data_IF_119769741790
#
_entry.id   IF_119769741790
#
_cell.length_a   1.000
_cell.length_b   1.000
_cell.length_c   1.000
_cell.angle_alpha   90.00
_cell.angle_beta   90.00
_cell.angle_gamma   90.00
#
_symmetry.space_group_name_H-M   'P 1'
#
loop_
_entity.id
_entity.type
_entity.pdbx_description
1 polymer ?
#
# COMPACT_ATOMS: atom_id res chain seq x y z
N UNK A 1 2.69 24.91 -6.78
CA UNK A 1 2.36 24.15 -7.41
C UNK A 1 1.80 23.17 -6.33
N UNK A 2 0.75 23.01 -6.20
CA UNK A 2 0.02 22.05 -5.21
C UNK A 2 -0.38 20.63 -5.77
N UNK A 3 0.59 19.83 -5.67
CA UNK A 3 0.40 18.21 -6.49
C UNK A 3 1.44 17.43 -6.52
N UNK A 4 2.84 17.98 -6.37
CA UNK A 4 3.75 17.40 -6.77
C UNK A 4 4.30 16.17 -6.11
N UNK A 5 3.54 15.79 -5.25
CA UNK A 5 4.05 14.24 -4.38
C UNK A 5 2.60 13.41 -4.47
N UNK A 6 1.16 13.21 -5.44
CA UNK A 6 0.46 12.69 -4.97
C UNK A 6 0.91 11.30 -6.15
N UNK A 7 0.21 10.68 -5.92
CA UNK A 7 0.93 8.85 -6.88
C UNK A 7 -0.35 9.25 -7.86
N UNK A 8 0.01 10.02 -9.28
CA UNK A 8 -0.75 10.03 -10.74
C UNK A 8 -1.79 9.07 -10.65
N UNK A 9 -3.19 10.01 -10.68
CA UNK A 9 -4.53 9.09 -10.60
C UNK A 9 -4.44 8.18 -11.92
N UNK A 10 -4.92 7.09 -11.82
CA UNK A 10 -5.33 6.33 -13.36
C UNK A 10 -6.84 6.71 -13.39
N UNK A 11 -7.26 6.56 -14.48
CA UNK A 11 -8.89 6.39 -14.76
C UNK A 11 -9.18 4.58 -16.00
N UNK A 12 -9.70 3.98 -15.48
CA UNK A 12 -10.43 2.75 -15.84
C UNK A 12 -11.50 3.26 -16.55
N UNK A 13 -11.91 2.80 -17.55
CA UNK A 13 -13.10 2.51 -18.36
C UNK A 13 -13.82 1.17 -18.45
N UNK A 14 -14.64 1.42 -18.01
CA UNK A 14 -15.20 0.26 -17.41
C UNK A 14 -16.43 -0.54 -18.52
N UNK A 15 -16.52 -1.30 -19.56
CA UNK A 15 -17.95 -1.89 -19.74
C UNK A 15 -18.22 -3.35 -19.30
N UNK A 16 -19.67 -3.06 -18.72
CA UNK A 16 -20.48 -4.45 -18.37
C UNK A 16 -21.26 -5.24 -19.36
N UNK A 17 -21.29 -6.32 -18.98
CA UNK A 17 -21.52 -7.61 -20.37
C UNK A 17 -22.48 -8.46 -19.38
N UNK A 18 -23.68 -8.82 -19.74
CA UNK A 18 -24.67 -9.69 -19.63
C UNK A 18 -24.99 -10.88 -19.81
N UNK A 19 -24.39 -11.58 -20.65
CA UNK A 19 -24.94 -12.74 -21.68
C UNK A 19 -23.27 -13.89 -21.35
N UNK A 20 -22.72 -14.78 -21.30
CA UNK A 20 -21.59 -15.94 -20.98
C UNK A 20 -21.08 -15.90 -22.55
N UNK A 21 -21.94 -16.55 -23.38
CA UNK A 21 -22.10 -16.77 -24.51
C UNK A 21 -22.09 -16.22 -25.39
N UNK A 22 -22.18 -14.45 -25.36
CA UNK A 22 -22.38 -13.56 -25.84
C UNK A 22 -21.02 -13.02 -25.60
N UNK A 23 -20.14 -12.67 -24.71
CA UNK A 23 -19.02 -11.72 -24.57
C UNK A 23 -18.07 -12.30 -25.00
N UNK A 24 -17.77 -13.64 -25.43
CA UNK A 24 -16.51 -14.39 -26.34
C UNK A 24 -16.78 -14.29 -27.84
N UNK A 25 -17.96 -14.63 -27.42
CA UNK A 25 -18.67 -14.25 -29.75
C UNK A 25 -18.43 -13.18 -29.92
N UNK A 26 -19.10 -12.25 -29.09
CA UNK A 26 -18.55 -10.79 -29.59
C UNK A 26 -17.45 -10.11 -29.98
N UNK A 27 -16.35 -10.61 -29.17
CA UNK A 27 -15.07 -10.53 -29.21
C UNK A 27 -14.73 -11.29 -30.16
N UNK A 28 -14.58 -12.34 -30.20
CA UNK A 28 -13.69 -13.34 -31.08
C UNK A 28 -14.33 -13.64 -32.44
N UNK A 29 -15.91 -13.57 -32.97
CA UNK A 29 -16.34 -13.49 -33.89
C UNK A 29 -16.58 -12.10 -34.94
N UNK A 30 -17.27 -11.15 -34.12
CA UNK A 30 -16.71 -9.78 -34.58
C UNK A 30 -15.65 -8.85 -34.08
N UNK A 31 -14.80 -8.95 -35.21
CA UNK A 31 -13.94 -7.92 -35.30
C UNK A 31 -13.73 -6.70 -34.96
N UNK A 32 -15.39 -6.06 -35.26
CA UNK A 32 -15.53 -4.96 -35.05
C UNK A 32 -15.40 -4.08 -33.56
N UNK A 33 -15.46 -5.54 -32.49
CA UNK A 33 -15.79 -5.60 -31.43
C UNK A 33 -14.91 -4.28 -30.72
N UNK A 34 -13.28 -4.56 -30.98
CA UNK A 34 -12.58 -3.74 -30.18
C UNK A 34 -12.19 -2.46 -31.12
N UNK A 35 -12.83 -2.65 -32.14
CA UNK A 35 -12.77 -1.00 -32.82
C UNK A 35 -14.26 -0.43 -31.45
N UNK A 36 -15.05 -0.55 -31.50
CA UNK A 36 -16.34 -0.46 -30.41
C UNK A 36 -15.49 0.07 -29.16
N UNK A 37 -14.75 -1.33 -28.38
CA UNK A 37 -13.91 -0.71 -27.06
C UNK A 37 -13.15 0.10 -27.51
N UNK A 38 -12.09 0.49 -28.25
CA UNK A 38 -11.29 1.33 -28.82
C UNK A 38 -12.00 2.80 -28.92
N UNK A 39 -13.46 3.16 -29.49
CA UNK A 39 -13.88 4.04 -29.43
C UNK A 39 -14.41 4.39 -28.31
N UNK A 40 -15.08 3.71 -27.12
CA UNK A 40 -15.42 3.93 -25.99
C UNK A 40 -14.79 4.82 -24.88
N UNK A 41 -13.23 3.90 -24.84
CA UNK A 41 -11.78 4.62 -24.29
C UNK A 41 -11.78 6.31 -24.80
N UNK A 42 -11.36 6.14 -25.85
CA UNK A 42 -11.15 7.25 -26.82
C UNK A 42 -11.70 8.31 -27.60
N UNK A 43 -12.68 7.54 -27.93
CA UNK A 43 -13.70 9.25 -28.78
C UNK A 43 -14.87 9.62 -27.19
N UNK A 44 -15.19 8.56 -26.45
CA UNK A 44 -16.00 8.86 -25.37
C UNK A 44 -15.54 9.82 -24.06
N UNK A 45 -14.60 9.28 -23.71
CA UNK A 45 -13.56 9.04 -22.51
C UNK A 45 -12.60 10.31 -22.94
N UNK A 46 -11.72 9.50 -23.29
CA UNK A 46 -10.56 9.93 -23.17
C UNK A 46 -10.19 11.17 -24.04
N UNK A 47 -10.96 11.37 -24.96
CA UNK A 47 -11.15 12.78 -25.81
C UNK A 47 -12.10 14.25 -25.26
N UNK A 48 -12.93 13.35 -24.29
CA UNK A 48 -13.67 14.39 -23.55
C UNK A 48 -13.11 14.99 -22.55
N UNK A 49 -12.02 14.38 -21.93
CA UNK A 49 -11.26 15.09 -20.71
C UNK A 49 -10.15 16.05 -21.38
N UNK A 50 -10.03 16.96 -20.32
CA UNK A 50 -9.45 18.57 -20.45
C UNK A 50 -7.88 18.34 -20.47
N UNK A 51 -7.02 18.57 -21.02
CA UNK A 51 -5.19 19.03 -20.40
C UNK A 51 -4.69 17.47 -20.45
N UNK A 52 -3.98 17.34 -19.06
CA UNK A 52 -3.31 16.03 -18.66
C UNK A 52 -4.36 15.11 -17.83
N UNK A 53 -5.40 15.10 -17.91
CA UNK A 53 -6.35 14.84 -17.17
C UNK A 53 -6.54 13.01 -18.94
N UNK A 54 -6.22 13.53 -19.91
CA UNK A 54 -6.26 12.65 -20.82
C UNK A 54 -5.12 11.73 -20.46
N UNK A 55 -3.86 11.93 -20.22
CA UNK A 55 -3.25 11.12 -19.78
C UNK A 55 -3.33 9.65 -18.68
N UNK A 56 -4.63 9.93 -17.91
CA UNK A 56 -4.88 8.78 -17.04
C UNK A 56 -5.65 7.98 -17.51
N UNK A 57 -6.20 8.33 -18.32
CA UNK A 57 -7.06 7.41 -18.78
C UNK A 57 -5.77 5.66 -19.55
N UNK A 58 -5.60 5.00 -18.75
CA UNK A 58 -4.68 3.85 -18.74
C UNK A 58 -5.26 2.35 -19.12
N UNK A 59 -6.60 2.57 -18.28
CA UNK A 59 -7.08 1.24 -18.52
C UNK A 59 -8.47 0.74 -18.93
N UNK A 60 -8.77 -0.27 -20.08
CA UNK A 60 -10.05 -0.69 -20.14
C UNK A 60 -10.25 -1.60 -19.74
N UNK A 61 -11.51 -1.94 -18.96
CA UNK A 61 -11.97 -3.43 -18.29
C UNK A 61 -12.82 -3.61 -18.96
N UNK A 62 -13.34 -5.34 -19.15
CA UNK A 62 -14.70 -5.67 -19.29
C UNK A 62 -14.76 -6.85 -18.21
N UNK A 63 -16.11 -6.35 -17.96
CA UNK A 63 -16.83 -6.97 -16.78
C UNK A 63 -17.87 -7.46 -17.66
N UNK A 64 -17.43 -8.81 -17.32
CA UNK A 64 -18.72 -10.18 -17.81
C UNK A 64 -18.72 -11.28 -17.27
N UNK A 65 -19.85 -12.13 -17.48
CA UNK A 65 -20.18 -13.80 -16.54
C UNK A 65 -18.92 -14.48 -16.35
N UNK A 66 -18.21 -14.83 -17.90
CA UNK A 66 -17.04 -15.53 -17.53
C UNK A 66 -16.31 -15.50 -18.94
N UNK A 67 -14.95 -15.88 -18.99
CA UNK A 67 -14.34 -15.51 -20.41
C UNK A 67 -13.56 -16.39 -20.60
N UNK A 68 -13.29 -17.27 -21.84
CA UNK A 68 -12.23 -18.26 -21.82
C UNK A 68 -10.78 -17.10 -22.48
N UNK A 69 -9.76 -18.56 -22.14
CA UNK A 69 -8.22 -17.84 -21.95
C UNK A 69 -8.04 -17.30 -23.18
N UNK A 70 -8.63 -17.56 -24.33
CA UNK A 70 -7.91 -17.52 -25.40
C UNK A 70 -7.94 -15.53 -25.71
N UNK A 71 -8.92 -15.20 -25.11
CA UNK A 71 -9.65 -14.02 -25.27
C UNK A 71 -8.18 -12.79 -24.55
N UNK A 72 -7.43 -13.26 -23.84
CA UNK A 72 -5.84 -12.77 -23.67
C UNK A 72 -5.40 -12.01 -24.74
N UNK A 73 -5.59 -12.77 -25.96
CA UNK A 73 -4.55 -12.38 -26.93
C UNK A 73 -5.12 -11.05 -27.70
N UNK A 74 -6.17 -10.64 -27.67
CA UNK A 74 -6.93 -9.44 -28.30
C UNK A 74 -6.15 -8.26 -27.02
N UNK A 75 -5.64 -8.24 -25.73
CA UNK A 75 -4.79 -7.18 -25.23
C UNK A 75 -4.05 -6.64 -25.82
N UNK A 76 -3.18 -7.33 -26.51
CA UNK A 76 -2.09 -6.56 -27.00
C UNK A 76 -2.32 -5.59 -28.44
N UNK A 77 -3.60 -6.15 -28.97
CA UNK A 77 -4.05 -5.66 -30.14
C UNK A 77 -4.55 -4.36 -29.47
N UNK A 78 -5.57 -4.35 -28.83
CA UNK A 78 -6.12 -3.17 -28.41
C UNK A 78 -4.94 -2.62 -27.82
N UNK A 79 -3.99 -2.37 -27.37
CA UNK A 79 -3.03 -1.68 -26.36
C UNK A 79 -2.51 -0.98 -27.89
N UNK A 80 -2.21 -1.60 -29.17
CA UNK A 80 -1.77 -1.06 -29.92
C UNK A 80 -2.36 0.06 -30.41
N UNK A 81 -3.57 -0.38 -30.79
CA UNK A 81 -4.64 0.31 -31.71
C UNK A 81 -5.19 1.88 -30.81
N UNK A 82 -5.20 1.86 -29.46
CA UNK A 82 -5.19 2.68 -28.57
C UNK A 82 -4.20 3.61 -27.93
N UNK A 83 -2.75 3.30 -28.37
CA UNK A 83 -1.82 4.30 -28.13
C UNK A 83 -1.06 3.72 -26.86
N UNK A 84 -1.17 2.59 -26.27
CA UNK A 84 -0.84 2.02 -24.77
C UNK A 84 -2.08 2.18 -23.66
N UNK A 85 -3.34 1.97 -23.98
CA UNK A 85 -3.96 1.71 -22.53
C UNK A 85 -4.27 0.09 -22.83
N UNK A 86 -4.26 -0.41 -21.79
CA UNK A 86 -3.88 -1.85 -21.34
C UNK A 86 -5.48 -2.27 -21.17
N UNK A 87 -5.63 -3.34 -21.91
CA UNK A 87 -7.05 -4.00 -21.78
C UNK A 87 -7.42 -5.17 -20.57
N UNK A 88 -8.20 -5.66 -20.02
CA UNK A 88 -8.07 -6.69 -19.37
C UNK A 88 -9.48 -7.33 -18.90
N UNK A 89 -9.77 -8.45 -18.67
CA UNK A 89 -11.01 -8.91 -18.61
C UNK A 89 -11.56 -9.14 -16.98
N UNK A 90 -12.46 -9.11 -16.30
CA UNK A 90 -12.95 -9.41 -14.99
C UNK A 90 -14.08 -10.46 -15.25
N UNK A 91 -13.94 -11.37 -15.08
CA UNK A 91 -15.65 -12.47 -14.53
C UNK A 91 -16.25 -11.92 -13.50
N UNK A 92 -17.37 -11.78 -14.03
CA UNK A 92 -18.57 -11.03 -12.23
C UNK A 92 -18.09 -11.42 -11.19
N UNK A 93 -18.33 -12.78 -11.05
CA UNK A 93 -18.21 -13.54 -9.96
C UNK A 93 -16.65 -13.91 -9.22
N UNK A 94 -15.52 -13.57 -9.76
CA UNK A 94 -14.25 -12.75 -9.89
C UNK A 94 -14.22 -11.34 -9.00
N UNK A 95 -14.76 -10.48 -9.49
CA UNK A 95 -15.13 -9.04 -9.50
C UNK A 95 -16.03 -9.34 -7.35
N UNK A 96 -16.91 -10.02 -7.53
CA UNK A 96 -17.78 -9.97 -6.24
C UNK A 96 -17.10 -10.80 -5.38
N UNK A 97 -15.96 -11.66 -5.91
CA UNK A 97 -14.60 -12.29 -4.84
C UNK A 97 -14.08 -11.10 -4.03
N UNK A 98 -13.05 -10.27 -4.73
CA UNK A 98 -12.15 -9.73 -5.35
C UNK A 98 -13.46 -8.23 -3.66
N UNK A 99 -14.51 -7.48 -3.77
CA UNK A 99 -15.09 -6.68 -3.45
C UNK A 99 -15.26 -7.79 -1.58
N UNK A 100 -15.36 -8.79 -1.53
CA UNK A 100 -15.78 -9.76 -0.15
C UNK A 100 -14.70 -9.52 0.24
N UNK A 101 -13.82 -10.12 -0.46
CA UNK A 101 -12.24 -10.16 0.59
C UNK A 101 -11.89 -8.83 0.78
N UNK A 102 -12.16 -7.75 -0.50
CA UNK A 102 -11.35 -6.51 0.64
C UNK A 102 -12.22 -5.94 1.59
N UNK A 103 -14.24 -6.27 1.18
CA UNK A 103 -14.51 -5.85 2.72
C UNK A 103 -13.94 -6.63 4.33
N UNK A 104 -13.23 -8.10 3.83
CA UNK A 104 -13.08 -8.27 5.08
C UNK A 104 -11.80 -8.04 5.59
N UNK A 105 -11.15 -7.74 4.51
CA UNK A 105 -9.72 -6.97 4.58
C UNK A 105 -9.13 -6.20 4.16
N UNK A 106 -9.30 -4.73 4.89
CA UNK A 106 -9.21 -3.37 3.42
C UNK A 106 -7.89 -3.03 3.16
N UNK A 107 -6.93 -3.65 3.09
CA UNK A 107 -5.36 -3.69 2.97
C UNK A 107 -5.21 -3.30 1.63
N UNK A 108 -5.88 -3.74 -0.13
CA UNK A 108 -5.23 -3.03 -1.12
C UNK A 108 -5.10 -2.05 -1.17
N UNK A 109 -4.34 -1.17 -1.41
CA UNK A 109 -3.80 0.23 -1.67
C UNK A 109 -4.28 0.77 -2.78
N UNK A 110 -4.10 2.24 -3.31
CA UNK A 110 -4.45 1.94 -4.68
C UNK A 110 -3.38 1.67 -6.10
N UNK A 111 -1.88 1.44 -6.07
CA UNK A 111 -0.90 1.39 -5.87
C UNK A 111 -0.96 -0.21 -6.10
N UNK A 112 -1.63 -1.18 -5.60
CA UNK A 112 -1.74 -2.81 -5.25
C UNK A 112 -2.70 -3.10 -6.56
N UNK A 113 -3.91 -2.15 -6.44
CA UNK A 113 -5.10 -1.96 -7.36
C UNK A 113 -5.09 -2.20 -8.97
N UNK A 114 -3.51 -0.96 -9.20
CA UNK A 114 -3.24 -0.51 -10.67
C UNK A 114 -2.22 -1.80 -10.97
N UNK A 115 -1.65 -2.71 -10.31
CA UNK A 115 -1.38 -4.08 -10.41
C UNK A 115 -2.16 -5.13 -11.66
N UNK A 116 -3.33 -4.92 -10.80
CA UNK A 116 -4.07 -5.99 -10.91
C UNK A 116 -4.60 -5.01 -12.77
N UNK A 117 -5.47 -4.23 -12.47
CA UNK A 117 -5.47 -3.62 -14.00
C UNK A 117 -4.39 -3.39 -15.30
N UNK A 118 -2.93 -3.78 -14.67
CA UNK A 118 -1.64 -3.74 -15.77
C UNK A 118 -1.72 -5.60 -15.99
N UNK A 119 -2.31 -5.87 -15.87
CA UNK A 119 -2.33 -7.66 -15.75
C UNK A 119 -2.35 -7.94 -17.28
N UNK A 120 -3.51 -7.42 -17.84
CA UNK A 120 -3.52 -8.20 -19.53
C UNK A 120 -4.50 -9.16 -19.74
N UNK A 121 -5.01 -9.53 -18.91
CA UNK A 121 -5.26 -11.09 -18.89
C UNK A 121 -6.86 -11.04 -18.52
N UNK A 122 -7.38 -12.13 -18.30
CA UNK A 122 -8.54 -12.91 -17.80
C UNK A 122 -8.15 -12.69 -16.07
N UNK A 123 -8.75 -11.64 -15.17
CA UNK A 123 -8.64 -12.17 -13.62
C UNK A 123 -8.99 -13.29 -13.40
N UNK A 124 -8.43 -13.83 -12.34
CA UNK A 124 -9.12 -15.20 -11.56
C UNK A 124 -8.77 -15.06 -10.17
N UNK A 125 -9.30 -15.79 -9.33
CA UNK A 125 -9.77 -15.88 -7.99
C UNK A 125 -8.49 -15.55 -7.50
N UNK A 126 -7.52 -16.69 -8.01
CA UNK A 126 -5.80 -17.21 -7.71
C UNK A 126 -5.57 -15.91 -7.70
N UNK A 127 -5.40 -15.00 -8.72
CA UNK A 127 -5.00 -13.67 -9.02
C UNK A 127 -5.27 -12.45 -7.67
N UNK A 128 -6.60 -12.34 -7.05
CA UNK A 128 -7.04 -11.74 -6.25
C UNK A 128 -6.71 -11.98 -4.95
N UNK A 129 -6.61 -13.40 -4.87
CA UNK A 129 -5.57 -14.08 -3.43
C UNK A 129 -4.16 -13.51 -3.45
N UNK A 130 -3.45 -13.94 -4.78
CA UNK A 130 -1.93 -13.13 -4.97
C UNK A 130 -2.02 -12.17 -4.26
N UNK A 131 -2.63 -10.87 -4.94
CA UNK A 131 -2.90 -9.22 -4.74
C UNK A 131 -3.16 -8.91 -3.29
N UNK A 132 -3.50 -9.84 -2.62
CA UNK A 132 -3.82 -9.92 -0.96
C UNK A 132 -2.33 -10.41 -0.07
N UNK A 133 -1.94 -11.27 -0.61
CA UNK A 133 -1.09 -11.92 0.04
C UNK A 133 0.30 -10.86 0.12
N UNK A 134 0.49 -10.45 -1.65
CA UNK A 134 1.52 -9.20 -1.79
C UNK A 134 1.14 -7.97 -0.70
N UNK A 135 -0.09 -7.45 -0.70
CA UNK A 135 -0.50 -6.65 0.05
C UNK A 135 -0.24 -6.41 1.42
N UNK A 136 -0.18 -8.32 2.35
CA UNK A 136 0.10 -8.62 2.98
C UNK A 136 1.91 -8.41 3.54
N UNK A 137 2.04 -8.88 2.77
CA UNK A 137 3.55 -8.91 2.80
C UNK A 137 4.61 -7.49 2.54
N UNK A 138 3.84 -6.54 2.17
CA UNK A 138 4.25 -5.14 2.05
C UNK A 138 3.95 -4.68 3.27
N UNK A 139 2.69 -4.96 4.24
CA UNK A 139 2.55 -4.31 5.34
C UNK A 139 3.53 -4.91 6.59
N UNK A 140 3.83 -6.46 6.10
CA UNK A 140 4.82 -7.06 6.90
C UNK A 140 6.23 -5.83 7.12
N UNK A 141 6.25 -5.57 5.86
CA UNK A 141 7.93 -5.33 5.37
C UNK A 141 7.89 -3.72 6.31
N UNK A 142 6.76 -3.04 6.30
CA UNK A 142 6.79 -1.59 6.54
C UNK A 142 6.90 -1.82 7.74
N UNK A 143 6.21 -2.61 8.70
CA UNK A 143 6.00 -2.82 9.91
C UNK A 143 7.35 -3.07 10.83
N UNK A 144 7.92 -4.15 9.87
CA UNK A 144 9.64 -4.49 10.20
C UNK A 144 10.46 -3.18 10.09
N UNK A 145 10.65 -2.57 8.98
CA UNK A 145 11.09 -1.59 8.42
C UNK A 145 10.87 -0.17 9.90
N UNK A 146 9.53 -0.36 10.44
CA UNK A 146 9.53 0.37 11.33
C UNK A 146 9.66 0.44 13.08
N UNK A 147 9.17 -1.02 13.30
CA UNK A 147 10.04 -1.56 14.58
C UNK A 147 11.43 -1.37 14.39
N UNK A 148 12.48 -2.15 13.45
CA UNK A 148 13.63 -1.78 13.46
C UNK A 148 13.73 -0.20 13.33
N UNK A 149 13.50 0.89 12.95
CA UNK A 149 13.79 2.23 13.17
C UNK A 149 13.24 2.53 14.91
N UNK A 150 12.33 1.96 15.35
CA UNK A 150 12.03 2.34 17.13
C UNK A 150 12.78 1.41 17.65
N UNK A 151 12.92 0.50 17.38
CA UNK A 151 13.89 -0.19 18.56
C UNK A 151 15.84 0.24 18.31
N UNK A 152 16.18 1.26 17.12
CA UNK A 152 17.80 1.82 16.99
C UNK A 152 17.45 2.74 17.30
N UNK A 153 16.26 3.52 17.38
CA UNK A 153 16.10 5.13 18.24
C UNK A 153 16.24 4.29 19.65
N UNK A 154 15.66 3.63 19.87
CA UNK A 154 15.59 3.25 21.60
C UNK A 154 16.81 2.82 22.18
N UNK A 155 17.44 2.06 21.73
CA UNK A 155 18.73 1.95 21.79
C UNK A 155 20.07 2.88 22.04
N UNK A 156 19.85 4.15 21.31
CA UNK A 156 20.67 5.74 20.91
C UNK A 156 20.03 6.01 22.20
N UNK A 157 19.20 6.16 22.69
CA UNK A 157 18.56 7.03 23.98
C UNK A 157 18.47 5.89 25.10
N UNK A 158 18.71 5.08 25.07
CA UNK A 158 18.86 3.95 26.26
C UNK A 158 20.25 4.36 26.61
N UNK A 159 21.36 4.66 25.62
CA UNK A 159 22.54 4.41 25.61
C UNK A 159 23.12 5.79 26.33
N UNK A 160 22.38 7.15 26.56
CA UNK A 160 22.85 8.16 26.95
C UNK A 160 21.77 8.38 28.41
N UNK A 161 21.34 7.17 29.03
CA UNK A 161 20.54 7.58 30.36
C UNK A 161 21.46 6.29 31.21
N UNK A 162 22.44 7.35 32.24
CA UNK A 162 22.84 7.15 33.69
C UNK A 162 22.30 6.48 34.29
N UNK A 163 20.70 6.80 34.28
CA UNK A 163 19.92 6.54 35.30
C UNK A 163 19.20 5.04 35.67
N UNK A 164 19.00 4.30 36.63
CA UNK A 164 18.54 3.07 36.51
C UNK A 164 16.96 2.47 36.36
N UNK A 165 16.39 3.51 36.44
CA UNK A 165 14.97 3.31 36.74
C UNK A 165 14.23 4.45 35.65
N UNK A 166 14.84 5.18 34.53
CA UNK A 166 13.93 5.85 34.09
C UNK A 166 14.89 6.04 32.96
N UNK A 167 13.87 5.70 31.43
CA UNK A 167 14.38 6.08 30.00
C UNK A 167 14.38 7.67 30.11
N UNK A 168 14.93 8.43 29.82
CA UNK A 168 14.80 9.60 29.97
C UNK A 168 14.95 10.10 28.12
N UNK A 169 13.86 10.41 27.77
CA UNK A 169 13.42 10.91 26.43
C UNK A 169 12.89 12.45 26.26
N UNK A 170 13.37 13.32 25.60
CA UNK A 170 13.49 14.70 26.04
C UNK A 170 11.96 14.59 24.88
N UNK A 171 11.49 15.52 24.36
CA UNK A 171 10.22 15.82 22.97
C UNK A 171 11.25 16.28 21.71
N UNK A 172 12.45 16.47 21.69
CA UNK A 172 13.60 16.50 20.32
C UNK A 172 13.76 15.19 19.80
N UNK A 173 13.98 14.29 21.04
CA UNK A 173 14.32 12.99 20.48
C UNK A 173 12.93 12.43 20.30
N UNK A 174 11.70 12.57 20.99
CA UNK A 174 10.47 11.59 19.99
C UNK A 174 9.55 12.27 19.33
N UNK A 175 10.04 13.41 19.28
CA UNK A 175 9.72 14.05 17.85
C UNK A 175 10.59 13.58 16.36
N UNK A 176 11.95 13.22 16.57
CA UNK A 176 12.98 12.74 15.66
C UNK A 176 12.11 11.27 15.38
N UNK A 177 11.91 10.32 16.69
CA UNK A 177 11.37 9.40 16.36
C UNK A 177 10.00 9.51 15.31
N UNK A 178 9.34 9.94 15.94
CA UNK A 178 7.94 10.10 14.74
C UNK A 178 8.12 10.69 13.81
N UNK A 179 9.31 11.14 13.26
CA UNK A 179 9.27 11.85 12.06
C UNK A 179 10.11 10.58 11.31
N UNK A 180 10.87 9.88 11.81
CA UNK A 180 11.76 8.85 11.31
C UNK A 180 10.64 8.00 11.38
N UNK A 181 9.71 7.27 12.07
CA UNK A 181 8.64 6.07 11.28
C UNK A 181 7.65 7.02 10.71
N UNK A 182 7.56 8.37 10.67
CA UNK A 182 6.33 9.01 9.11
C UNK A 182 7.20 9.47 8.09
N UNK A 183 8.33 9.18 7.90
CA UNK A 183 9.04 9.15 6.66
C UNK A 183 9.25 7.39 5.75
N UNK A 184 9.28 6.80 7.27
CA UNK A 184 9.17 4.92 6.56
C UNK A 184 8.10 5.16 6.01
N UNK A 185 6.81 5.62 6.91
CA UNK A 185 5.65 5.49 5.81
C UNK A 185 5.24 6.19 4.82
N UNK A 186 5.90 6.98 4.48
CA UNK A 186 5.83 7.99 3.39
C UNK A 186 5.45 7.47 1.98
N UNK A 187 5.36 6.25 1.54
CA UNK A 187 5.22 5.71 0.51
C UNK A 187 3.88 5.28 0.34
N UNK A 188 3.54 4.23 1.51
CA UNK A 188 2.26 3.90 1.82
C UNK A 188 1.38 4.86 2.23
N UNK A 189 1.15 5.29 3.89
CA UNK A 189 0.44 5.82 4.38
C UNK A 189 0.60 7.36 4.76
N UNK A 190 1.56 8.20 4.87
CA UNK A 190 1.69 8.93 4.75
C UNK A 190 1.84 10.10 3.64
N UNK A 191 2.32 11.47 3.61
CA UNK A 191 2.60 12.30 2.36
C UNK A 191 3.17 13.54 3.16
N UNK A 192 4.49 13.78 3.31
CA UNK A 192 5.33 14.95 3.85
C UNK A 192 5.38 15.85 2.71
N UNK A 193 5.14 16.93 3.18
CA UNK A 193 5.47 18.31 2.02
C UNK A 193 5.55 19.44 2.94
N UNK A 194 6.77 20.44 2.14
CA UNK A 194 6.96 21.70 2.47
C UNK A 194 6.17 22.60 1.80
N UNK A 195 5.25 23.52 2.99
CA UNK A 195 4.43 24.84 2.43
C UNK A 195 5.66 25.94 1.03
N UNK A 196 5.57 25.79 0.35
CA UNK A 196 6.44 26.88 -0.91
C UNK A 196 6.31 28.21 -0.14
N UNK A 197 5.56 28.69 0.71
CA UNK A 197 4.86 30.22 0.87
C UNK A 197 5.42 30.32 2.62
N UNK A 198 4.93 29.15 3.19
CA UNK A 198 5.71 29.39 5.16
C UNK A 198 7.01 28.55 5.44
N UNK A 199 7.20 27.74 4.58
CA UNK A 199 8.19 26.89 4.93
C UNK A 199 7.80 25.72 5.98
N UNK A 200 6.83 25.41 6.50
CA UNK A 200 6.47 25.20 7.42
C UNK A 200 6.36 23.27 6.56
N UNK A 201 6.71 22.53 7.91
CA UNK A 201 6.34 20.72 7.21
C UNK A 201 5.05 20.76 7.31
N UNK A 202 4.48 19.86 6.30
CA UNK A 202 2.47 19.30 6.47
C UNK A 202 2.85 17.90 6.29
N UNK A 203 2.68 17.39 7.16
CA UNK A 203 2.02 15.51 7.35
C UNK A 203 0.70 15.32 6.89
N UNK A 204 0.54 14.76 5.75
CA UNK A 204 -1.01 14.38 5.66
C UNK A 204 -1.21 13.09 5.74
N UNK A 205 -2.20 11.90 6.48
CA UNK A 205 -1.89 10.60 6.84
C UNK A 205 -3.47 10.52 5.72
N UNK A 206 -2.35 9.21 4.79
CA UNK A 206 -3.73 8.78 4.53
C UNK A 206 -5.24 7.93 5.14
N UNK A 207 -6.19 8.08 5.72
CA UNK A 207 -6.87 7.90 6.31
C UNK A 207 -7.59 6.34 5.89
N UNK A 208 -8.18 6.42 4.47
CA UNK A 208 -8.58 5.46 4.14
C UNK A 208 -8.06 4.17 4.22
N UNK A 209 -6.98 3.82 4.28
CA UNK A 209 -5.86 2.98 4.76
C UNK A 209 -5.93 2.40 6.45
N UNK A 210 -6.92 2.83 7.28
CA UNK A 210 -7.08 2.53 8.58
C UNK A 210 -6.53 1.04 8.80
N UNK A 211 -7.43 0.02 8.06
CA UNK A 211 -6.47 -0.97 8.50
C UNK A 211 -5.21 -1.35 8.45
N UNK A 212 -4.14 -0.78 7.58
CA UNK A 212 -2.98 -0.70 7.50
C UNK A 212 -2.21 -0.20 8.81
N UNK A 213 -3.08 1.01 8.73
CA UNK A 213 -2.71 2.21 10.14
C UNK A 213 -2.74 1.12 11.24
N UNK A 214 -3.82 0.77 11.03
CA UNK A 214 -4.05 -0.42 12.78
C UNK A 214 -2.92 -1.44 12.69
N UNK A 215 -2.33 -2.35 11.60
CA UNK A 215 -1.61 -3.60 11.61
C UNK A 215 -0.40 -3.04 11.97
N UNK A 216 -0.09 -1.87 11.17
CA UNK A 216 1.48 -0.71 11.58
C UNK A 216 1.77 0.05 13.24
N UNK A 217 0.34 0.23 13.53
CA UNK A 217 0.52 0.95 15.43
C UNK A 217 0.64 -0.38 16.33
N UNK A 218 -0.40 -1.37 16.40
CA UNK A 218 0.12 -2.54 16.58
C UNK A 218 1.35 -3.04 16.81
N UNK A 219 1.65 -3.02 15.45
CA UNK A 219 3.67 -3.67 15.53
C UNK A 219 4.32 -2.95 16.02
N UNK A 220 4.43 -1.56 16.22
CA UNK A 220 4.78 -0.06 16.72
C UNK A 220 4.54 -0.58 18.07
N UNK A 221 3.69 -0.77 18.32
CA UNK A 221 2.70 -0.64 20.25
C UNK A 221 3.37 -2.10 20.85
N UNK A 222 3.82 -3.28 20.33
CA UNK A 222 4.18 -4.56 20.52
C UNK A 222 5.61 -4.93 20.34
N UNK A 223 6.39 -3.77 19.75
CA UNK A 223 8.23 -3.41 19.57
C UNK A 223 8.18 -2.86 20.72
N UNK A 224 7.71 -1.65 20.95
CA UNK A 224 7.76 -0.70 22.37
C UNK A 224 7.52 -1.29 23.46
N UNK A 225 6.84 -1.94 23.72
CA UNK A 225 6.17 -2.98 24.86
C UNK A 225 7.13 -3.85 24.83
N UNK A 226 7.71 -4.57 24.31
CA UNK A 226 8.46 -5.87 24.18
C UNK A 226 10.28 -4.51 24.54
N UNK A 227 10.63 -3.50 24.01
CA UNK A 227 11.89 -2.71 24.43
C UNK A 227 11.47 -2.26 25.93
N UNK A 228 10.31 -2.34 26.33
CA UNK A 228 10.60 -1.84 28.01
C UNK A 228 10.70 -2.88 28.64
N UNK A 229 10.26 -4.07 28.29
CA UNK A 229 10.80 -4.93 29.36
C UNK A 229 11.93 -5.59 29.11
N UNK A 230 12.62 -5.82 28.26
CA UNK A 230 14.20 -5.79 28.00
C UNK A 230 14.89 -4.86 28.80
N UNK A 231 15.14 -3.76 28.78
CA UNK A 231 15.41 -2.66 29.67
C UNK A 231 15.47 -3.03 31.06
N UNK A 232 14.35 -2.94 31.36
CA UNK A 232 13.32 -3.55 32.55
C UNK A 232 14.13 -4.81 33.23
N UNK A 233 14.53 -6.15 32.28
CA UNK A 233 15.51 -6.99 32.56
C UNK A 233 17.05 -6.36 33.04
N UNK A 234 17.34 -5.79 32.02
CA UNK A 234 18.63 -5.62 32.18
C UNK A 234 18.88 -4.87 33.56
N UNK A 235 17.85 -3.80 33.80
CA UNK A 235 18.10 -3.06 35.12
C UNK A 235 18.06 -4.17 36.54
N UNK A 236 17.30 -5.06 36.41
CA UNK A 236 17.14 -5.94 37.29
C UNK A 236 18.76 -6.78 37.27
N UNK A 237 19.32 -7.36 36.51
CA UNK A 237 20.79 -7.97 36.87
C UNK A 237 21.45 -7.08 36.65
N UNK A 238 21.61 -5.65 36.28
CA UNK A 238 22.59 -4.74 36.76
C UNK A 238 22.50 -4.26 38.57
N UNK A 239 21.50 -4.42 39.10
CA UNK A 239 21.44 -4.11 40.34
C UNK A 239 21.34 -5.52 41.34
N UNK A 240 21.62 -6.72 40.89
CA UNK A 240 21.57 -7.95 41.48
C UNK A 240 23.28 -7.78 41.56
N UNK A 241 24.02 -7.41 40.47
CA UNK A 241 25.51 -7.37 40.44
C UNK A 241 25.97 -6.39 41.14
N UNK A 242 25.64 -5.29 41.42
CA UNK A 242 25.97 -3.90 42.24
C UNK A 242 25.77 -4.53 43.75
N UNK A 243 24.78 -5.00 43.95
CA UNK A 243 24.70 -5.67 44.96
C UNK A 243 25.57 -7.03 45.56
N UNK A 244 25.78 -8.20 44.31
CA UNK A 244 26.79 -8.72 44.56
C UNK A 244 28.60 -8.65 44.68
N UNK A 245 28.69 -7.62 43.72
CA UNK A 245 29.48 -6.61 44.08
C UNK A 245 30.17 -5.94 45.57
N UNK A 246 29.24 -5.33 45.77
CA UNK A 246 28.98 -4.67 47.32
C UNK A 246 29.05 -5.60 48.22
N UNK A 247 28.35 -6.98 48.33
CA UNK A 247 28.72 -8.18 49.57
C UNK A 247 30.31 -8.31 49.53
N UNK A 248 30.67 -8.49 48.25
CA UNK A 248 31.92 -9.18 47.78
C UNK A 248 32.93 -8.35 47.94
N UNK A 249 32.77 -6.86 48.26
CA UNK A 249 34.15 -6.30 47.96
C UNK A 249 33.69 -5.86 49.74
N UNK A 250 33.22 -6.14 50.72
CA UNK A 250 33.10 -6.33 51.95
C UNK A 250 33.51 -4.80 52.71
N UNK A 251 32.34 -3.69 51.86
CA UNK A 251 32.24 -2.17 52.31
C UNK A 251 30.93 -2.19 53.02
N UNK A 252 31.21 -2.32 54.09
CA UNK A 252 30.05 -1.74 55.19
C UNK A 252 30.28 -0.68 55.51
#
# INVERSE_FOLDING_TARGET
MIGTHATPPYIAVVECKTAASGVYDYITKNPDYLIRLKSYCIDLVKEKLLGVYKDYVRYMLVVGPDFPGEIETYSMQFRHMTGGIKLLFLPAPVLVYLVKRYRENPVLTHDLLEMLFSSEKVVREEDVDRFFEEAERRIESLIELARQRLRDKFREFASRTADACFIKMDEILLQSLIYDILNILQPDLVKIGKKSTTGITTIHLKHDYFKIWEKVLNGLTEEFVKLLEEESEVQQKRTDLKEELIKFLDLR
#
